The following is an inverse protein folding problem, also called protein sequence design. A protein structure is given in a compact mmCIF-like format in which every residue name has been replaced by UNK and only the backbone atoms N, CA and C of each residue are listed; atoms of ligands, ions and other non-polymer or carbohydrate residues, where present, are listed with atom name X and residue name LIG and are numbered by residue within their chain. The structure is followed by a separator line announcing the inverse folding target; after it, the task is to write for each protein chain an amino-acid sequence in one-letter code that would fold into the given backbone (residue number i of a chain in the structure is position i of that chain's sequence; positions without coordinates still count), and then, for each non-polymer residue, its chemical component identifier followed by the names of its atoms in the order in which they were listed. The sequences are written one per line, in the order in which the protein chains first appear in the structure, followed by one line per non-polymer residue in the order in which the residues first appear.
data_IF_850703360779
#
_entry.id   IF_850703360779
#
_cell.length_a   1.000
_cell.length_b   1.000
_cell.length_c   1.000
_cell.angle_alpha   90.00
_cell.angle_beta   90.00
_cell.angle_gamma   90.00
#
_symmetry.space_group_name_H-M   'P 1'
#
loop_
_entity.id
_entity.type
_entity.pdbx_description
1 polymer ?
#
# COMPACT_ATOMS: atom_id res chain seq x y z
N UNK A 1 -4.19 35.36 -15.35
CA UNK A 1 -5.72 34.68 -15.25
C UNK A 1 -5.36 33.79 -16.02
N UNK A 2 -5.71 32.41 -15.65
CA UNK A 2 -5.90 31.34 -16.61
C UNK A 2 -6.88 31.21 -16.84
N UNK A 3 -7.36 30.73 -18.49
CA UNK A 3 -8.53 30.88 -19.03
C UNK A 3 -9.32 29.62 -18.72
N UNK A 4 -10.39 29.80 -18.23
CA UNK A 4 -11.26 28.88 -17.82
C UNK A 4 -12.11 28.52 -19.35
N UNK A 5 -12.26 27.12 -19.77
CA UNK A 5 -13.19 26.42 -20.39
C UNK A 5 -14.41 26.01 -19.49
N UNK A 6 -15.94 25.92 -20.17
CA UNK A 6 -16.73 25.13 -20.16
C UNK A 6 -16.70 23.96 -20.84
N UNK A 7 -17.06 22.63 -20.50
CA UNK A 7 -17.30 21.24 -20.96
C UNK A 7 -18.75 20.76 -20.19
N UNK A 8 -19.51 20.81 -21.31
CA UNK A 8 -20.39 19.99 -21.47
C UNK A 8 -21.02 18.73 -21.90
N UNK A 9 -21.19 17.73 -21.62
CA UNK A 9 -21.28 16.45 -22.02
C UNK A 9 -22.86 15.33 -21.43
N UNK A 10 -22.96 14.61 -21.81
CA UNK A 10 -23.60 13.41 -21.71
C UNK A 10 -23.12 11.97 -21.72
N UNK A 11 -23.03 11.39 -20.86
CA UNK A 11 -22.72 9.77 -20.56
C UNK A 11 -24.10 8.67 -20.39
N UNK A 12 -23.71 7.99 -21.42
CA UNK A 12 -24.49 6.88 -20.40
C UNK A 12 -24.21 6.13 -19.38
N UNK A 13 -25.11 5.78 -18.59
CA UNK A 13 -24.87 4.76 -17.83
C UNK A 13 -24.51 2.88 -18.69
N UNK A 14 -23.09 2.84 -18.33
CA UNK A 14 -22.87 1.52 -19.30
C UNK A 14 -22.62 0.13 -18.32
N UNK A 15 -22.35 0.44 -17.29
CA UNK A 15 -22.51 -0.53 -16.61
C UNK A 15 -22.68 -0.45 -14.93
N UNK A 16 -23.25 -1.08 -13.76
CA UNK A 16 -23.92 -0.91 -13.25
C UNK A 16 -23.51 -2.75 -11.84
N UNK A 17 -23.23 -2.21 -10.33
CA UNK A 17 -22.86 -2.65 -9.74
C UNK A 17 -23.13 -2.98 -8.56
N UNK A 18 -23.48 -3.93 -7.81
CA UNK A 18 -23.77 -3.37 -6.42
C UNK A 18 -22.79 -2.85 -5.05
N UNK A 19 -21.91 -3.16 -5.08
CA UNK A 19 -20.45 -2.89 -4.91
C UNK A 19 -19.31 -2.27 -5.90
N UNK A 20 -18.84 -1.02 -5.93
CA UNK A 20 -18.06 -0.51 -6.60
C UNK A 20 -17.04 -0.13 -5.95
N UNK A 21 -15.65 -0.41 -6.53
CA UNK A 21 -14.28 -0.49 -5.44
C UNK A 21 -13.30 -0.02 -6.79
N UNK A 22 -12.91 1.39 -5.93
CA UNK A 22 -12.25 1.90 -6.95
C UNK A 22 -10.85 1.74 -6.15
N UNK A 23 -10.14 1.49 -7.62
CA UNK A 23 -8.51 1.60 -7.33
C UNK A 23 -8.41 -0.04 -6.83
N UNK A 24 -7.93 -1.13 -7.60
CA UNK A 24 -7.30 -2.59 -7.55
C UNK A 24 -6.28 -2.74 -7.07
N UNK A 25 -5.60 -1.90 -5.76
CA UNK A 25 -4.67 -1.80 -5.20
C UNK A 25 -4.87 -2.88 -4.13
N UNK A 26 -3.64 -2.73 -3.15
CA UNK A 26 -2.98 -3.73 -2.06
C UNK A 26 -4.74 -4.17 -1.32
N UNK A 27 -5.48 -2.95 -1.21
CA UNK A 27 -7.07 -3.27 -0.34
C UNK A 27 -8.22 -3.39 -1.10
N UNK A 28 -8.21 -2.74 -2.09
CA UNK A 28 -8.99 -3.15 -3.27
C UNK A 28 -9.41 -4.51 -3.62
N UNK A 29 -8.54 -5.27 -3.86
CA UNK A 29 -8.57 -6.33 -4.53
C UNK A 29 -9.22 -7.22 -3.57
N UNK A 30 -8.57 -7.28 -2.13
CA UNK A 30 -9.23 -7.70 -1.10
C UNK A 30 -10.56 -7.14 -0.77
N UNK A 31 -11.02 -5.96 -0.86
CA UNK A 31 -12.49 -5.92 -0.91
C UNK A 31 -13.30 -5.94 -1.93
N UNK A 32 -13.24 -6.03 -3.42
CA UNK A 32 -13.86 -7.04 -4.18
C UNK A 32 -13.98 -8.00 -4.14
N UNK A 33 -12.82 -8.91 -3.50
CA UNK A 33 -12.99 -10.38 -3.27
C UNK A 33 -13.72 -10.64 -2.26
N UNK A 34 -13.91 -10.10 -1.10
CA UNK A 34 -14.63 -9.91 0.29
C UNK A 34 -16.31 -10.00 -0.35
N UNK A 35 -16.59 -8.90 -0.78
CA UNK A 35 -17.93 -8.49 -1.25
C UNK A 35 -18.48 -9.02 -1.97
N UNK A 36 -17.24 -10.39 -3.39
CA UNK A 36 -18.09 -10.68 -4.15
C UNK A 36 -18.61 -12.36 -3.30
N UNK A 37 -17.33 -12.49 -2.42
CA UNK A 37 -17.68 -14.25 -1.82
C UNK A 37 -18.76 -13.78 -0.86
N UNK A 38 -19.30 -12.98 -0.23
CA UNK A 38 -20.52 -12.33 0.43
C UNK A 38 -21.65 -12.82 -0.79
N UNK A 39 -21.59 -12.42 -1.61
CA UNK A 39 -22.56 -12.58 -2.74
C UNK A 39 -23.13 -11.60 -3.81
N UNK A 40 -22.04 -10.68 -3.32
CA UNK A 40 -22.28 -9.05 -4.47
C UNK A 40 -21.83 -9.33 -5.95
N UNK A 41 -22.66 -8.17 -6.54
CA UNK A 41 -21.83 -8.04 -7.30
C UNK A 41 -21.32 -7.21 -7.84
N UNK A 42 -19.60 -7.28 -8.09
CA UNK A 42 -18.85 -6.45 -7.80
C UNK A 42 -17.71 -6.12 -9.23
N UNK A 43 -17.79 -4.69 -8.88
CA UNK A 43 -16.70 -4.33 -10.27
C UNK A 43 -15.61 -3.76 -9.63
N UNK A 44 -14.21 -4.02 -10.11
CA UNK A 44 -13.38 -2.82 -9.99
C UNK A 44 -12.96 -1.90 -11.16
N UNK A 45 -12.73 -0.74 -10.78
CA UNK A 45 -12.42 0.53 -11.62
C UNK A 45 -10.63 0.45 -11.02
N UNK A 46 -9.77 0.24 -12.01
CA UNK A 46 -8.47 0.45 -12.36
C UNK A 46 -7.39 1.34 -13.18
N UNK A 47 -7.17 2.46 -12.46
CA UNK A 47 -6.67 2.66 -14.16
C UNK A 47 -4.94 2.42 -14.72
N UNK A 48 -4.17 1.30 -13.94
CA UNK A 48 -3.21 0.19 -14.24
C UNK A 48 -3.83 -0.52 -15.21
N UNK A 49 -2.97 -1.48 -15.69
CA UNK A 49 -3.13 -2.82 -16.40
C UNK A 49 -3.38 -4.18 -15.21
N UNK A 50 -3.58 -3.94 -14.03
CA UNK A 50 -2.94 -5.22 -13.38
C UNK A 50 -2.86 -4.40 -11.75
N UNK A 51 -4.17 -5.64 -11.07
CA UNK A 51 -4.21 -5.81 -9.77
C UNK A 51 -2.86 -5.59 -8.93
N UNK A 52 -2.88 -5.15 -7.74
CA UNK A 52 -2.31 -4.95 -6.40
C UNK A 52 -1.44 -3.73 -5.93
N UNK A 53 -1.64 -2.94 -6.75
CA UNK A 53 -1.34 -1.52 -7.00
C UNK A 53 -0.12 -1.04 -5.96
N UNK A 54 0.21 -1.26 -4.88
CA UNK A 54 1.91 -0.96 -4.45
C UNK A 54 2.32 -1.98 -4.42
N UNK A 55 2.19 -3.53 -4.33
CA UNK A 55 2.76 -4.60 -4.05
C UNK A 55 3.48 -4.80 -5.84
N UNK A 56 2.52 -4.45 -7.06
CA UNK A 56 2.70 -4.66 -8.16
C UNK A 56 3.35 -3.72 -9.01
N UNK A 57 3.03 -2.59 -9.19
CA UNK A 57 2.82 -1.06 -10.14
C UNK A 57 3.80 -0.56 -9.26
N UNK A 58 3.81 -1.11 -7.70
CA UNK A 58 5.07 -0.30 -7.19
C UNK A 58 6.67 -0.67 -6.56
N UNK A 59 6.14 -2.49 -6.84
CA UNK A 59 7.45 -3.11 -6.64
C UNK A 59 7.43 -3.00 -5.09
N UNK A 60 6.21 -3.06 -4.37
CA UNK A 60 6.63 -3.39 -3.07
C UNK A 60 7.31 -5.06 -2.66
N UNK A 61 7.71 -5.59 -2.37
CA UNK A 61 8.03 -6.99 -2.50
C UNK A 61 7.39 -7.47 -1.03
N UNK A 62 8.13 -7.16 -0.20
CA UNK A 62 7.94 -7.50 1.24
C UNK A 62 6.41 -8.23 1.41
N UNK A 63 6.34 -8.94 2.21
CA UNK A 63 4.73 -9.59 2.50
C UNK A 63 4.80 -9.08 3.96
N UNK A 64 5.25 -8.49 4.41
CA UNK A 64 5.13 -7.49 5.40
C UNK A 64 4.66 -8.29 7.19
N UNK A 65 4.87 -8.00 7.75
CA UNK A 65 4.09 -8.43 9.30
C UNK A 65 3.61 -7.72 9.83
N UNK A 66 2.27 -7.16 10.63
CA UNK A 66 1.26 -6.75 11.99
C UNK A 66 2.35 -6.63 12.94
N UNK A 67 3.17 -6.97 12.98
CA UNK A 67 4.55 -6.65 14.04
C UNK A 67 4.14 -7.33 15.87
N UNK A 68 2.74 -8.13 15.35
CA UNK A 68 2.22 -9.15 16.56
C UNK A 68 2.77 -10.71 16.61
N UNK A 69 3.38 -11.10 17.71
CA UNK A 69 3.37 -12.39 17.90
C UNK A 69 2.89 -13.43 16.98
N UNK A 70 3.20 -14.37 16.25
CA UNK A 70 2.63 -15.49 15.69
C UNK A 70 1.92 -14.54 14.68
N UNK A 71 2.17 -13.88 14.26
CA UNK A 71 1.94 -12.55 12.78
C UNK A 71 0.58 -13.38 12.44
N UNK A 72 -0.55 -12.77 12.90
CA UNK A 72 -1.91 -13.11 13.00
C UNK A 72 -2.71 -12.60 11.80
N UNK A 73 -3.19 -12.76 10.61
CA UNK A 73 -3.54 -12.48 9.71
C UNK A 73 -4.79 -11.91 9.97
N UNK A 74 -4.94 -10.70 9.73
CA UNK A 74 -6.80 -9.94 9.87
C UNK A 74 -7.25 -9.84 9.17
N UNK A 75 -7.18 -10.77 8.17
CA UNK A 75 -7.73 -11.20 6.87
C UNK A 75 -7.51 -12.40 6.35
N UNK A 76 -8.98 -13.43 6.20
CA UNK A 76 -8.80 -14.49 5.59
C UNK A 76 -7.77 -14.62 4.28
N UNK A 77 -8.18 -13.57 3.13
CA UNK A 77 -7.71 -13.48 1.93
C UNK A 77 -6.18 -12.98 2.11
N UNK A 78 -5.99 -12.14 2.71
CA UNK A 78 -4.48 -11.99 3.02
C UNK A 78 -3.96 -13.41 3.07
N UNK A 79 -4.44 -13.80 4.42
CA UNK A 79 -3.53 -15.08 4.35
C UNK A 79 -3.45 -16.38 3.28
N UNK A 80 -4.74 -16.49 2.82
CA UNK A 80 -4.94 -16.84 1.04
C UNK A 80 -3.61 -16.39 0.09
N UNK A 81 -3.85 -15.19 -0.02
CA UNK A 81 -2.75 -14.57 -1.00
C UNK A 81 -1.31 -15.07 -0.84
N UNK A 82 -0.87 -15.43 0.49
CA UNK A 82 0.59 -15.94 1.24
C UNK A 82 0.54 -16.77 0.92
N UNK A 83 -0.74 -17.62 1.42
CA UNK A 83 -0.05 -19.19 1.36
C UNK A 83 -0.09 -19.57 -0.32
N UNK A 84 -0.97 -19.08 -0.73
CA UNK A 84 -0.93 -19.17 -3.07
C UNK A 84 0.15 -19.03 -3.01
N UNK A 85 0.72 -17.69 -3.15
CA UNK A 85 2.22 -17.18 -3.47
C UNK A 85 3.39 -18.24 -3.26
N UNK A 86 2.93 -18.72 -2.19
CA UNK A 86 4.20 -19.88 -1.39
C UNK A 86 4.20 -20.96 -2.04
N UNK A 87 3.01 -21.39 -2.36
CA UNK A 87 2.43 -22.77 -2.61
C UNK A 87 3.47 -22.57 -4.63
N UNK A 88 2.71 -21.40 -5.06
CA UNK A 88 2.97 -21.40 -6.00
C UNK A 88 4.75 -20.74 -6.09
N UNK A 89 5.41 -21.23 -5.43
CA UNK A 89 6.68 -20.75 -5.70
C UNK A 89 7.56 -19.42 -5.69
N UNK A 90 6.68 -18.54 -6.11
CA UNK A 90 7.17 -17.10 -6.13
C UNK A 90 7.24 -16.35 -4.81
N UNK A 91 6.58 -16.53 -3.76
CA UNK A 91 7.14 -16.42 -2.39
C UNK A 91 7.58 -16.96 -1.62
N UNK A 92 8.19 -16.64 -0.56
CA UNK A 92 8.64 -17.62 0.55
C UNK A 92 8.25 -16.94 1.93
N UNK A 93 8.43 -17.80 3.00
CA UNK A 93 8.04 -17.30 4.44
C UNK A 93 9.24 -17.49 5.33
N UNK A 94 10.05 -16.41 5.84
CA UNK A 94 10.98 -16.21 6.62
C UNK A 94 11.85 -15.37 7.07
N UNK A 95 12.79 -15.08 7.56
CA UNK A 95 13.49 -13.89 7.90
C UNK A 95 12.86 -13.00 9.10
N UNK A 96 13.66 -12.11 9.02
CA UNK A 96 12.89 -10.49 9.45
C UNK A 96 11.78 -10.51 9.26
N UNK A 97 11.27 -10.04 8.41
CA UNK A 97 9.70 -10.22 7.72
C UNK A 97 9.64 -11.57 7.07
N UNK A 98 7.93 -11.79 7.01
CA UNK A 98 7.77 -12.97 6.83
C UNK A 98 8.08 -13.75 5.34
N UNK A 99 9.08 -12.81 4.72
CA UNK A 99 8.98 -13.64 3.33
C UNK A 99 9.06 -12.24 2.19
N UNK A 100 9.39 -12.55 1.24
CA UNK A 100 9.41 -11.29 0.05
C UNK A 100 8.61 -12.32 -0.47
N UNK A 101 8.07 -11.57 -2.36
CA UNK A 101 7.62 -12.43 -3.18
C UNK A 101 8.23 -11.82 -4.53
N UNK A 102 8.07 -12.43 -5.87
CA UNK A 102 7.91 -11.84 -7.03
C UNK A 102 6.89 -10.97 -7.47
N UNK A 103 7.07 -9.78 -7.63
CA UNK A 103 5.86 -8.62 -8.25
C UNK A 103 5.51 -8.71 -9.37
N UNK A 104 6.72 -9.37 -10.01
CA UNK A 104 5.82 -9.84 -11.37
C UNK A 104 4.83 -10.72 -11.88
N UNK A 105 5.07 -11.72 -10.82
CA UNK A 105 4.15 -13.09 -10.78
C UNK A 105 2.76 -12.85 -9.50
N UNK A 106 2.80 -11.58 -8.65
CA UNK A 106 1.49 -11.05 -8.18
C UNK A 106 0.16 -10.95 -8.51
N UNK A 107 0.27 -10.64 -9.89
CA UNK A 107 -0.67 -9.96 -10.61
C UNK A 107 -1.60 -10.68 -11.03
N UNK A 108 -0.96 -12.15 -11.27
CA UNK A 108 -1.74 -13.10 -12.04
C UNK A 108 -2.50 -14.00 -10.65
N UNK A 109 -1.83 -14.01 -9.51
CA UNK A 109 -2.79 -14.68 -8.31
C UNK A 109 -3.64 -13.65 -8.19
N UNK A 110 -3.41 -12.52 -8.06
CA UNK A 110 -4.76 -11.50 -7.34
C UNK A 110 -5.87 -11.21 -8.71
N UNK A 111 -5.38 -11.37 -9.74
CA UNK A 111 -6.57 -11.58 -11.41
C UNK A 111 -7.56 -13.41 -11.41
N UNK A 112 -6.42 -13.99 -10.84
CA UNK A 112 -6.77 -15.42 -10.63
C UNK A 112 -7.80 -15.20 -9.52
N UNK A 113 -7.74 -14.93 -8.00
CA UNK A 113 -8.61 -15.18 -6.80
C UNK A 113 -9.74 -13.94 -7.57
N UNK A 114 -9.83 -13.20 -7.89
CA UNK A 114 -10.51 -12.07 -8.38
C UNK A 114 -12.07 -12.93 -9.14
N UNK A 115 -11.27 -13.49 -10.20
CA UNK A 115 -11.88 -14.28 -11.64
C UNK A 115 -12.67 -15.34 -10.35
N UNK A 116 -12.12 -16.44 -9.88
CA UNK A 116 -12.44 -17.14 -8.88
C UNK A 116 -13.48 -16.63 -8.16
N UNK A 117 -13.42 -15.51 -7.35
CA UNK A 117 -14.68 -15.17 -6.82
C UNK A 117 -15.54 -14.20 -7.71
N UNK A 118 -15.57 -14.50 -8.81
CA UNK A 118 -17.40 -13.46 -9.83
C UNK A 118 -16.87 -12.18 -10.15
N UNK A 119 -15.36 -11.44 -9.81
CA UNK A 119 -15.47 -10.44 -9.54
C UNK A 119 -14.99 -9.68 -11.15
N UNK A 120 -16.03 -8.47 -11.29
CA UNK A 120 -15.53 -7.95 -12.76
C UNK A 120 -14.44 -6.91 -12.37
N UNK A 121 -13.58 -6.67 -13.81
CA UNK A 121 -12.26 -6.10 -13.39
C UNK A 121 -12.36 -5.07 -14.77
N UNK A 122 -12.48 -3.54 -14.80
CA UNK A 122 -11.72 -2.50 -15.78
C UNK A 122 -11.20 -1.72 -15.66
N UNK A 123 -9.81 -2.39 -16.38
CA UNK A 123 -8.61 -2.09 -16.51
C UNK A 123 -8.41 -0.43 -17.27
N UNK A 124 -7.22 0.63 -16.76
CA UNK A 124 -7.66 1.43 -18.01
C UNK A 124 -8.65 2.54 -17.51
N UNK A 125 -9.25 2.48 -16.75
CA UNK A 125 -10.45 2.93 -16.25
C UNK A 125 -10.22 3.67 -14.77
N UNK A 126 -10.44 5.62 -14.95
CA UNK A 126 -10.04 6.21 -13.95
C UNK A 126 -11.60 7.27 -13.70
N UNK A 127 -11.75 7.33 -12.32
CA UNK A 127 -12.89 7.81 -12.12
C UNK A 127 -12.56 9.15 -11.70
N UNK A 128 -13.15 10.29 -12.41
CA UNK A 128 -12.98 11.69 -12.81
C UNK A 128 -13.94 12.46 -12.19
N UNK A 129 -15.36 11.99 -12.01
CA UNK A 129 -16.48 12.99 -11.19
C UNK A 129 -17.81 12.00 -10.47
N UNK A 130 -18.12 12.31 -9.42
CA UNK A 130 -18.93 11.77 -8.57
C UNK A 130 -20.68 12.18 -9.21
N UNK A 131 -22.31 11.78 -9.07
CA UNK A 131 -23.17 12.33 -9.52
C UNK A 131 -23.39 11.75 -7.99
N UNK A 132 -24.26 12.75 -7.08
CA UNK A 132 -24.82 12.36 -6.03
C UNK A 132 -26.07 13.07 -5.95
N UNK A 133 -27.22 12.52 -4.83
CA UNK A 133 -28.16 13.13 -4.83
C UNK A 133 -28.42 12.82 -3.45
N UNK A 134 -28.33 13.96 -2.74
CA UNK A 134 -27.88 14.71 -1.52
C UNK A 134 -26.25 14.00 -1.13
N UNK A 135 -26.38 12.93 0.29
CA UNK A 135 -25.04 12.66 0.11
C UNK A 135 -24.81 11.36 0.07
N UNK A 136 -25.77 10.86 -0.99
CA UNK A 136 -25.71 9.73 -2.20
C UNK A 136 -25.42 9.48 -3.23
N UNK A 137 -23.83 8.92 -3.17
CA UNK A 137 -23.72 8.21 -4.82
C UNK A 137 -24.42 7.73 -5.43
N UNK A 138 -24.79 8.00 -6.35
CA UNK A 138 -25.50 7.39 -7.57
C UNK A 138 -25.03 6.87 -8.72
N UNK A 139 -23.69 7.74 -9.27
CA UNK A 139 -22.94 7.33 -10.37
C UNK A 139 -21.71 7.53 -10.14
N UNK A 140 -20.50 7.12 -10.73
CA UNK A 140 -19.23 7.86 -11.34
C UNK A 140 -19.40 8.11 -12.62
N UNK A 141 -18.82 9.52 -12.98
CA UNK A 141 -18.25 9.63 -14.10
C UNK A 141 -16.74 8.41 -14.28
N UNK A 142 -16.66 8.10 -15.40
CA UNK A 142 -15.16 7.01 -15.39
C UNK A 142 -14.94 7.62 -16.78
N UNK A 143 -13.73 7.95 -16.83
CA UNK A 143 -13.06 7.75 -18.32
C UNK A 143 -11.78 6.55 -18.56
N UNK A 144 -11.94 6.26 -19.80
CA UNK A 144 -11.19 4.96 -20.21
C UNK A 144 -11.13 5.74 -22.09
N UNK A 145 -10.46 4.37 -22.85
CA UNK A 145 -10.23 4.32 -24.38
C UNK A 145 -11.24 5.04 -24.32
N UNK A 146 -12.48 4.74 -24.84
CA UNK A 146 -13.89 4.75 -25.28
C UNK A 146 -14.15 6.12 -25.16
N UNK A 147 -13.81 6.72 -24.15
CA UNK A 147 -14.44 8.06 -23.65
C UNK A 147 -14.65 7.98 -22.22
N UNK A 148 -16.18 8.88 -21.97
CA UNK A 148 -16.58 9.25 -21.04
C UNK A 148 -17.75 8.24 -20.70
N UNK A 149 -18.08 7.13 -19.60
CA UNK A 149 -18.85 6.25 -18.72
C UNK A 149 -19.42 6.44 -17.75
N UNK A 150 -20.94 6.51 -17.33
CA UNK A 150 -20.89 5.99 -16.45
C UNK A 150 -21.10 5.11 -15.69
N UNK A 151 -20.98 4.73 -13.95
CA UNK A 151 -20.93 3.45 -13.67
C UNK A 151 -21.93 3.55 -12.56
N UNK A 152 -23.32 3.11 -12.26
CA UNK A 152 -24.09 2.80 -11.02
C UNK A 152 -23.39 2.34 -10.41
N UNK A 153 -23.84 2.58 -8.73
CA UNK A 153 -23.25 1.35 -7.64
C UNK A 153 -24.50 1.72 -6.62
N UNK A 154 -24.68 0.63 -5.73
CA UNK A 154 -25.76 0.69 -4.22
C UNK A 154 -24.53 1.53 -3.53
N UNK A 155 -23.24 0.88 -3.19
CA UNK A 155 -22.09 1.30 -2.38
C UNK A 155 -20.93 0.58 -2.67
N UNK A 156 -20.14 2.13 -2.12
CA UNK A 156 -18.88 2.25 -3.68
C UNK A 156 -17.44 2.69 -1.81
N UNK A 157 -16.49 1.90 -2.76
CA UNK A 157 -15.33 1.84 -1.73
C UNK A 157 -13.85 2.17 -2.28
N UNK A 158 -13.82 3.29 -1.85
CA UNK A 158 -12.58 4.33 -2.29
C UNK A 158 -11.25 3.29 -1.85
N UNK A 159 -10.87 2.78 -2.48
CA UNK A 159 -9.03 1.87 -2.41
C UNK A 159 -8.10 2.53 -3.29
N UNK A 160 -8.32 3.70 -3.34
CA UNK A 160 -7.72 4.43 -4.74
C UNK A 160 -5.72 4.88 -4.06
N UNK A 161 -5.82 4.40 -2.46
CA UNK A 161 -4.69 4.63 -1.76
C UNK A 161 -4.62 6.46 -1.61
N UNK A 162 -4.90 7.43 -2.42
CA UNK A 162 -4.99 8.81 -2.09
C UNK A 162 -6.28 9.55 -1.79
N UNK A 163 -7.20 8.62 -1.48
CA UNK A 163 -8.59 9.04 -1.15
C UNK A 163 -9.13 9.71 -2.68
N UNK A 164 -8.83 9.78 -3.70
CA UNK A 164 -9.34 10.09 -4.82
C UNK A 164 -11.26 10.38 -5.08
N UNK A 165 -11.76 9.27 -4.66
CA UNK A 165 -12.71 8.91 -4.70
C UNK A 165 -13.32 9.47 -3.89
N UNK A 166 -12.59 9.76 -2.79
CA UNK A 166 -13.43 10.51 -1.77
C UNK A 166 -13.58 12.10 -2.04
N UNK A 167 -12.47 12.41 -2.48
CA UNK A 167 -12.79 13.46 -2.30
C UNK A 167 -13.28 14.50 -3.71
N UNK A 168 -13.49 13.52 -4.31
CA UNK A 168 -14.62 13.61 -5.60
C UNK A 168 -15.79 13.50 -5.30
N UNK A 169 -16.46 13.01 -4.09
CA UNK A 169 -17.74 12.72 -3.70
C UNK A 169 -17.59 13.93 -2.36
N UNK A 170 -16.62 15.08 -2.47
CA UNK A 170 -16.86 15.91 -1.28
C UNK A 170 -16.68 15.91 -0.28
N UNK A 171 -15.83 14.97 0.72
CA UNK A 171 -15.36 14.18 1.85
C UNK A 171 -14.47 15.63 2.32
N UNK A 172 -14.12 15.63 3.38
CA UNK A 172 -13.04 16.00 3.47
C UNK A 172 -11.91 15.32 4.10
N UNK A 173 -10.01 15.83 4.29
CA UNK A 173 -9.37 15.34 4.79
C UNK A 173 -8.07 16.07 5.43
N UNK A 174 -7.28 15.42 5.74
CA UNK A 174 -6.19 16.17 6.02
C UNK A 174 -4.85 15.30 5.70
N UNK A 175 -3.67 16.17 5.37
CA UNK A 175 -2.48 15.43 4.26
C UNK A 175 -0.97 16.36 5.30
N UNK A 176 -0.13 15.43 4.95
CA UNK A 176 0.99 15.62 5.44
C UNK A 176 0.95 15.85 7.31
N UNK A 177 2.25 16.08 7.54
CA UNK A 177 2.84 16.15 9.09
C UNK A 177 2.22 17.38 8.91
N UNK A 178 1.20 17.67 10.44
CA UNK A 178 0.66 18.69 10.52
C UNK A 178 1.15 19.91 11.34
N UNK A 179 2.92 19.58 11.86
CA UNK A 179 4.23 20.91 11.90
C UNK A 179 4.57 21.34 10.79
N UNK A 180 4.96 20.62 9.66
CA UNK A 180 5.44 20.84 8.48
C UNK A 180 4.67 21.38 7.32
N UNK A 181 3.13 20.78 7.19
CA UNK A 181 2.71 20.33 6.19
C UNK A 181 3.92 19.81 4.95
N UNK A 182 4.40 18.68 5.16
CA UNK A 182 5.04 17.93 4.03
C UNK A 182 4.99 16.60 4.57
N UNK A 183 4.48 15.73 2.85
CA UNK A 183 4.57 14.25 2.74
C UNK A 183 5.54 13.56 3.65
N UNK A 184 5.64 11.99 3.52
CA UNK A 184 6.72 11.24 3.19
C UNK A 184 6.90 11.38 2.20
N UNK A 185 8.30 11.35 2.16
CA UNK A 185 8.94 10.34 0.89
C UNK A 185 8.46 9.73 -0.19
N UNK A 186 8.19 9.70 -1.23
CA UNK A 186 8.41 9.37 -2.12
C UNK A 186 9.40 8.51 -2.65
N UNK A 187 9.20 7.05 -3.63
CA UNK A 187 10.37 6.36 -3.95
C UNK A 187 9.89 5.67 -5.59
N UNK A 188 10.79 5.35 -5.92
CA UNK A 188 10.82 4.65 -7.40
C UNK A 188 11.75 3.58 -7.35
N UNK A 189 10.91 2.43 -7.34
CA UNK A 189 11.74 1.33 -6.82
C UNK A 189 12.05 0.23 -8.08
N UNK A 190 12.89 -0.42 -8.12
CA UNK A 190 13.08 -1.42 -9.80
C UNK A 190 13.97 -2.50 -8.67
N UNK A 191 14.00 -3.47 -10.12
CA UNK A 191 14.35 -5.20 -10.00
C UNK A 191 15.71 -5.05 -10.72
N UNK A 192 16.38 -5.80 -10.54
CA UNK A 192 17.88 -6.26 -11.15
C UNK A 192 18.07 -7.83 -11.37
N UNK A 193 18.25 -8.21 -12.12
CA UNK A 193 18.25 -9.87 -12.42
C UNK A 193 19.88 -9.78 -13.16
N UNK A 194 20.25 -11.46 -13.37
CA UNK A 194 21.76 -11.47 -13.18
C UNK A 194 22.54 -11.27 -12.01
N UNK A 195 21.86 -11.19 -11.40
CA UNK A 195 23.38 -10.82 -9.71
C UNK A 195 23.42 -11.76 -9.28
N UNK A 196 24.95 -12.24 -8.99
CA UNK A 196 25.47 -13.05 -8.33
C UNK A 196 25.37 -12.83 -6.59
N UNK A 197 24.15 -13.31 -6.18
CA UNK A 197 23.67 -12.55 -5.06
C UNK A 197 25.10 -13.13 -3.73
N UNK A 198 25.62 -14.18 -4.15
CA UNK A 198 26.73 -15.24 -3.31
C UNK A 198 27.86 -14.12 -3.49
N UNK A 199 28.26 -13.84 -4.50
CA UNK A 199 29.26 -12.91 -4.69
C UNK A 199 29.20 -11.87 -4.10
N UNK A 200 27.57 -10.99 -4.12
CA UNK A 200 27.47 -9.47 -3.71
C UNK A 200 27.85 -9.61 -2.25
N UNK A 201 27.33 -10.56 -1.48
CA UNK A 201 27.34 -11.16 0.16
C UNK A 201 29.06 -11.21 0.89
N UNK A 202 30.03 -11.59 -0.53
CA UNK A 202 30.97 -12.03 -0.27
C UNK A 202 31.71 -10.18 -0.16
N UNK A 203 31.28 -9.63 -0.66
CA UNK A 203 31.78 -8.16 -1.03
C UNK A 203 32.16 -7.23 0.24
N UNK A 204 31.30 -7.80 1.48
CA UNK A 204 31.79 -7.02 2.57
C UNK A 204 31.84 -8.22 3.88
N UNK A 205 32.37 -7.87 4.85
CA UNK A 205 32.78 -8.67 5.94
C UNK A 205 32.06 -9.18 7.00
N UNK A 206 31.51 -7.83 7.04
CA UNK A 206 30.17 -7.62 8.52
C UNK A 206 29.23 -7.91 8.21
N UNK A 207 28.76 -8.71 7.61
CA UNK A 207 27.47 -9.42 7.33
C UNK A 207 26.05 -8.44 6.75
N UNK A 208 26.61 -7.06 6.32
CA UNK A 208 25.69 -5.88 5.86
C UNK A 208 24.49 -6.33 4.71
N UNK A 209 25.49 -7.33 4.44
CA UNK A 209 24.89 -8.11 3.01
C UNK A 209 24.88 -9.49 3.67
N UNK A 210 23.93 -10.49 2.86
CA UNK A 210 23.52 -12.00 3.11
C UNK A 210 22.54 -12.56 2.11
N UNK A 211 23.23 -13.46 1.01
CA UNK A 211 22.16 -14.00 -0.12
C UNK A 211 21.13 -14.86 0.54
N UNK A 212 21.04 -14.56 1.67
CA UNK A 212 19.40 -16.10 2.43
C UNK A 212 18.23 -14.87 2.52
N UNK A 213 18.39 -13.73 1.81
CA UNK A 213 17.22 -13.08 1.97
C UNK A 213 17.10 -11.84 3.33
N UNK A 214 18.57 -11.45 3.65
CA UNK A 214 18.77 -10.34 3.61
C UNK A 214 18.34 -8.94 3.93
N UNK A 215 17.61 -8.02 4.19
CA UNK A 215 17.90 -6.75 3.70
C UNK A 215 18.35 -5.63 4.47
N UNK A 216 19.01 -4.76 3.88
CA UNK A 216 20.21 -4.11 4.36
C UNK A 216 19.23 -2.33 4.23
N UNK A 217 19.08 -1.95 5.07
CA UNK A 217 19.02 -0.15 5.62
C UNK A 217 20.35 0.54 5.57
N UNK A 218 20.63 1.63 4.65
CA UNK A 218 21.92 1.88 4.72
C UNK A 218 21.59 3.41 5.97
N UNK A 219 22.20 3.45 6.46
CA UNK A 219 21.89 5.42 7.61
C UNK A 219 23.38 5.68 7.63
N UNK A 220 23.56 7.17 7.29
CA UNK A 220 24.27 7.77 7.11
C UNK A 220 25.63 7.79 8.47
N UNK A 221 25.73 6.55 9.27
CA UNK A 221 26.30 7.24 10.94
C UNK A 221 27.54 6.03 10.35
N UNK A 222 27.84 6.08 9.33
CA UNK A 222 29.40 5.32 8.67
C UNK A 222 30.27 3.81 9.23
N UNK A 223 28.51 3.37 10.08
CA UNK A 223 29.22 1.67 11.02
C UNK A 223 29.45 1.01 10.33
N UNK A 224 28.85 0.53 9.14
CA UNK A 224 28.58 -0.44 8.04
C UNK A 224 29.77 -0.35 6.84
N UNK A 225 30.08 -1.74 6.99
CA UNK A 225 31.14 -1.53 5.42
C UNK A 225 29.97 -1.00 4.40
N UNK A 226 29.02 -1.40 3.84
CA UNK A 226 28.36 -0.84 2.47
C UNK A 226 27.99 0.68 2.95
N UNK A 227 28.27 0.90 3.86
CA UNK A 227 27.87 2.86 4.10
C UNK A 227 29.04 3.39 4.04
N UNK A 228 30.53 2.79 4.43
CA UNK A 228 31.65 2.93 3.60
C UNK A 228 32.41 3.11 2.32
N UNK A 229 31.32 1.62 1.52
CA UNK A 229 31.92 1.58 0.19
C UNK A 229 30.84 2.53 -0.44
N UNK A 230 29.52 3.07 0.08
CA UNK A 230 28.61 3.87 -0.64
C UNK A 230 29.29 6.07 -0.54
N UNK A 231 29.78 6.01 0.48
CA UNK A 231 30.43 6.89 1.14
C UNK A 231 31.39 7.39 0.30
N UNK A 232 32.59 6.61 -0.22
CA UNK A 232 33.61 6.85 -0.90
C UNK A 232 33.14 6.70 -2.65
N UNK A 233 31.92 6.19 -2.63
CA UNK A 233 31.42 6.03 -4.50
C UNK A 233 30.32 7.91 -4.84
N UNK A 234 30.36 8.46 -3.57
CA UNK A 234 29.68 9.57 -3.44
C UNK A 234 30.78 10.76 -3.76
N UNK A 235 31.62 10.45 -2.58
CA UNK A 235 32.92 10.84 -2.74
C UNK A 235 33.62 11.12 -4.20
N UNK A 236 33.81 9.88 -4.60
CA UNK A 236 34.08 9.49 -5.90
C UNK A 236 33.53 10.50 -7.31
N UNK A 237 32.00 11.06 -6.90
CA UNK A 237 30.83 11.63 -7.68
C UNK A 237 29.90 9.93 -8.07
N UNK A 238 30.11 8.92 -8.17
CA UNK A 238 29.35 8.29 -8.94
C UNK A 238 28.52 7.58 -8.24
N UNK A 239 27.74 8.64 -7.25
CA UNK A 239 26.38 8.53 -6.01
C UNK A 239 26.50 10.00 -5.52
N UNK A 240 25.25 10.10 -5.94
CA UNK A 240 24.66 11.61 -5.43
C UNK A 240 24.37 11.41 -3.47
N UNK A 241 24.70 12.46 -2.60
CA UNK A 241 24.05 12.82 -1.15
C UNK A 241 22.64 12.15 -1.24
N UNK A 242 21.90 12.09 -2.20
CA UNK A 242 20.43 11.98 -2.31
C UNK A 242 20.54 10.15 -2.34
N UNK A 243 21.04 9.70 -3.01
CA UNK A 243 21.33 8.22 -2.51
C UNK A 243 21.78 7.49 -1.75
N UNK A 244 22.14 8.09 -1.01
CA UNK A 244 22.71 7.64 0.49
C UNK A 244 22.10 8.02 1.89
N UNK A 245 20.70 8.82 1.34
CA UNK A 245 19.46 9.23 2.25
C UNK A 245 19.23 7.39 2.79
N UNK A 246 18.62 6.83 1.79
CA UNK A 246 17.91 5.41 1.99
C UNK A 246 18.45 4.76 1.08
N UNK A 247 18.61 3.41 1.53
CA UNK A 247 19.19 2.30 0.51
C UNK A 247 18.74 0.63 1.10
N UNK A 248 17.94 0.17 0.61
CA UNK A 248 17.53 -1.42 1.29
C UNK A 248 17.43 -2.29 -0.09
N UNK A 249 17.92 -3.32 -0.07
CA UNK A 249 17.47 -4.49 -1.19
C UNK A 249 17.22 -5.55 -0.58
N UNK A 250 16.82 -6.21 -1.19
CA UNK A 250 15.43 -7.83 -0.95
C UNK A 250 15.99 -8.92 -2.22
N UNK A 251 16.77 -9.64 -2.03
CA UNK A 251 17.02 -10.82 -2.74
C UNK A 251 15.62 -11.43 -3.03
N UNK A 252 15.67 -12.03 -4.13
CA UNK A 252 14.58 -12.75 -5.03
C UNK A 252 14.76 -13.78 -4.70
N UNK A 253 15.94 -14.59 -4.96
CA UNK A 253 15.78 -16.08 -5.36
C UNK A 253 15.16 -17.32 -4.63
N UNK A 254 14.90 -17.11 -3.40
CA UNK A 254 13.85 -17.49 -2.59
C UNK A 254 12.42 -17.43 -2.57
N UNK A 255 12.02 -16.66 -3.51
CA UNK A 255 10.87 -15.94 -4.31
C UNK A 255 10.67 -16.87 -5.97
N UNK A 256 11.85 -17.82 -6.28
CA UNK A 256 12.03 -18.35 -7.29
C UNK A 256 12.54 -17.49 -8.29
N UNK A 257 12.76 -16.39 -8.23
CA UNK A 257 13.51 -15.55 -8.75
C UNK A 257 15.21 -15.31 -9.04
N UNK A 258 16.04 -16.65 -9.54
CA UNK A 258 17.36 -16.30 -9.47
C UNK A 258 18.08 -15.22 -10.65
N UNK A 259 19.26 -14.66 -8.94
CA UNK A 259 19.79 -13.63 -9.41
C UNK A 259 18.71 -12.53 -8.86
N UNK A 260 17.65 -12.67 -8.90
CA UNK A 260 16.82 -11.42 -8.84
C UNK A 260 17.34 -10.55 -7.21
N UNK A 261 17.26 -9.17 -7.77
CA UNK A 261 17.25 -8.40 -6.85
C UNK A 261 16.34 -7.22 -6.60
N UNK A 262 15.36 -7.11 -5.90
CA UNK A 262 14.53 -5.74 -5.52
C UNK A 262 15.39 -4.71 -4.77
N UNK A 263 15.24 -3.68 -5.37
CA UNK A 263 15.51 -2.23 -4.79
C UNK A 263 14.66 -1.38 -3.92
N UNK A 264 14.73 -1.38 -2.71
CA UNK A 264 13.72 -0.18 -2.26
C UNK A 264 14.59 1.28 -2.32
N UNK A 265 14.83 1.56 -3.34
CA UNK A 265 15.59 2.90 -3.50
C UNK A 265 15.62 3.43 -5.25
N UNK A 266 15.52 4.45 -5.33
CA UNK A 266 16.12 5.67 -4.86
C UNK A 266 14.57 5.93 -3.94
N UNK A 267 14.71 7.42 -2.84
CA UNK A 267 14.14 8.08 -2.28
C UNK A 267 14.08 9.64 -2.69
N UNK A 268 13.05 10.12 -2.35
CA UNK A 268 12.68 12.05 -3.10
C UNK A 268 12.55 12.34 -1.84
N UNK A 269 12.81 13.11 -0.92
CA UNK A 269 12.45 13.87 0.04
C UNK A 269 11.99 15.27 -0.32
N UNK A 270 12.31 16.46 -1.69
CA UNK A 270 11.72 17.25 -2.18
C UNK A 270 10.42 16.90 -2.89
N UNK A 271 9.62 17.72 -3.41
CA UNK A 271 8.63 17.26 -4.50
C UNK A 271 7.60 15.74 -3.91
N UNK A 272 7.32 15.78 -2.50
CA UNK A 272 6.98 14.48 -2.03
C UNK A 272 5.43 14.42 -1.79
N UNK A 273 4.82 15.17 -2.61
CA UNK A 273 2.65 15.11 -2.79
C UNK A 273 2.32 14.51 -3.86
N UNK A 274 2.52 13.22 -3.39
CA UNK A 274 1.73 12.15 -3.96
C UNK A 274 0.53 12.63 -4.94
N UNK A 275 -0.32 13.70 -4.79
CA UNK A 275 -1.52 13.90 -5.50
C UNK A 275 -1.11 15.12 -6.41
N UNK A 276 0.01 15.35 -6.57
CA UNK A 276 0.89 16.48 -7.78
C UNK A 276 1.40 15.94 -8.86
N UNK A 277 0.74 15.86 -9.80
CA UNK A 277 1.07 15.08 -11.00
C UNK A 277 2.65 15.35 -11.44
N UNK A 278 2.87 17.22 -11.39
CA UNK A 278 4.74 17.61 -11.70
C UNK A 278 5.51 17.19 -10.33
N UNK A 279 5.29 16.59 -9.37
CA UNK A 279 6.00 15.81 -8.59
C UNK A 279 6.38 14.70 -8.78
N UNK A 280 4.77 13.75 -9.46
CA UNK A 280 5.06 12.63 -9.63
C UNK A 280 5.46 12.42 -11.23
N UNK A 281 5.89 13.10 -11.97
CA UNK A 281 6.39 13.64 -12.90
C UNK A 281 7.56 13.38 -12.80
N UNK A 282 8.21 14.40 -12.10
CA UNK A 282 9.72 14.81 -12.21
C UNK A 282 10.32 13.65 -11.20
N UNK A 283 9.79 12.35 -10.18
CA UNK A 283 9.97 10.98 -9.51
C UNK A 283 9.93 10.54 -10.61
N UNK A 284 9.34 10.29 -11.22
CA UNK A 284 9.26 9.16 -12.58
C UNK A 284 10.54 9.51 -13.64
N UNK A 285 11.17 10.79 -13.68
CA UNK A 285 12.35 10.71 -14.32
C UNK A 285 13.59 10.90 -13.71
N UNK A 286 13.67 11.52 -12.42
CA UNK A 286 14.99 11.69 -11.48
C UNK A 286 14.78 10.34 -10.94
N UNK A 287 13.80 9.49 -10.90
CA UNK A 287 14.41 8.33 -10.21
C UNK A 287 15.06 7.38 -11.48
N UNK A 288 14.56 7.61 -12.66
CA UNK A 288 14.99 6.63 -14.01
C UNK A 288 16.14 6.70 -14.20
N UNK A 289 16.99 7.93 -13.70
CA UNK A 289 18.47 8.69 -13.37
C UNK A 289 19.07 7.82 -12.78
N UNK A 290 18.54 8.32 -11.10
CA UNK A 290 19.14 7.56 -10.31
C UNK A 290 19.30 6.39 -10.32
N UNK A 291 18.66 5.33 -10.76
CA UNK A 291 18.18 3.81 -10.92
C UNK A 291 19.38 3.77 -12.12
N UNK A 292 19.68 4.15 -13.02
CA UNK A 292 20.92 3.67 -13.89
C UNK A 292 22.16 3.97 -13.49
N UNK A 293 22.24 5.67 -12.19
CA UNK A 293 23.52 5.14 -11.53
C UNK A 293 24.10 4.28 -10.31
N UNK A 294 22.86 3.77 -9.68
CA UNK A 294 23.09 2.90 -8.93
C UNK A 294 23.31 1.29 -9.86
N UNK A 295 23.02 1.03 -10.87
CA UNK A 295 23.36 0.18 -11.83
C UNK A 295 24.92 0.04 -12.03
N UNK A 296 25.11 1.42 -12.56
CA UNK A 296 26.79 1.54 -12.92
C UNK A 296 27.90 1.45 -11.27
N UNK A 297 27.02 1.85 -10.33
CA UNK A 297 27.66 1.85 -9.13
C UNK A 297 27.59 0.65 -8.38
N UNK A 298 26.75 -0.31 -8.60
CA UNK A 298 27.22 -1.57 -8.51
C UNK A 298 27.64 -2.03 -9.18
N UNK A 299 27.93 -2.25 -10.36
CA UNK A 299 28.61 -2.80 -11.29
C UNK A 299 30.57 -2.37 -11.00
N UNK A 300 30.53 -1.37 -10.25
CA UNK A 300 32.07 -0.55 -10.15
C UNK A 300 32.64 -1.09 -8.45
N UNK A 301 31.51 -1.06 -8.01
CA UNK A 301 32.01 -1.11 -6.29
C UNK A 301 31.93 -2.94 -5.89
N UNK A 302 30.94 -3.71 -6.14
CA UNK A 302 30.57 -4.62 -5.56
C UNK A 302 30.78 -5.91 -6.96
N UNK A 303 30.77 -6.76 -6.27
CA UNK A 303 31.39 -8.31 -6.73
C UNK A 303 30.17 -8.70 -7.37
N UNK A 304 30.06 -9.72 -8.13
CA UNK A 304 28.64 -9.94 -8.55
C UNK A 304 27.38 -9.79 -9.55
N UNK A 305 28.00 -7.99 -9.80
CA UNK A 305 26.68 -7.51 -10.61
C UNK A 305 27.66 -7.16 -12.55
N UNK A 306 28.34 -8.17 -12.15
CA UNK A 306 29.12 -7.59 -14.09
C UNK A 306 27.74 -7.97 -15.44
N UNK A 307 26.88 -8.86 -14.87
CA UNK A 307 26.34 -9.14 -16.04
C UNK A 307 24.88 -8.66 -15.41
N UNK A 308 24.67 -8.11 -14.25
CA UNK A 308 23.45 -7.24 -13.74
C UNK A 308 22.63 -6.45 -14.69
N UNK A 309 21.48 -6.56 -14.70
CA UNK A 309 20.41 -5.70 -15.86
C UNK A 309 19.76 -5.13 -15.18
N UNK A 310 18.86 -4.12 -15.42
CA UNK A 310 17.28 -3.21 -15.25
C UNK A 310 16.73 -4.21 -15.68
N UNK A 311 15.58 -5.23 -15.03
CA UNK A 311 14.88 -5.75 -15.54
C UNK A 311 13.24 -5.60 -15.30
N UNK A 312 13.11 -4.94 -14.19
CA UNK A 312 11.53 -4.32 -13.95
C UNK A 312 12.18 -2.33 -13.46
N UNK A 313 11.44 -1.65 -13.76
CA UNK A 313 11.05 -0.48 -12.93
C UNK A 313 9.89 -0.42 -12.37
N UNK A 314 9.05 0.49 -11.18
CA UNK A 314 8.16 0.58 -10.99
C UNK A 314 7.31 1.26 -12.00
N UNK A 315 6.13 1.11 -12.30
CA UNK A 315 5.21 1.90 -13.38
C UNK A 315 4.36 3.26 -12.45
N UNK A 316 4.57 2.62 -11.41
CA UNK A 316 3.56 3.87 -9.95
C UNK A 316 4.56 4.04 -9.05
N UNK A 317 5.02 5.39 -9.22
CA UNK A 317 5.88 5.83 -8.03
C UNK A 317 5.31 5.32 -6.71
N UNK A 318 5.79 5.36 -5.78
CA UNK A 318 6.15 4.52 -4.27
C UNK A 318 5.56 5.80 -3.69
N UNK A 319 3.98 6.13 -3.42
CA UNK A 319 3.59 7.40 -2.49
C UNK A 319 2.97 6.36 -0.74
N UNK A 320 3.78 6.38 0.30
CA UNK A 320 3.92 6.22 1.26
C UNK A 320 2.74 6.90 2.13
N UNK A 321 2.30 8.34 1.88
CA UNK A 321 1.42 8.92 2.68
C UNK A 321 0.98 10.30 1.80
N UNK A 322 -0.37 10.16 1.68
CA UNK A 322 -0.88 11.94 0.87
C UNK A 322 -1.82 12.29 1.76
N UNK A 323 -3.11 11.70 1.88
CA UNK A 323 -4.66 11.70 2.56
C UNK A 323 -4.90 11.35 2.93
N UNK A 324 -5.25 11.58 4.40
CA UNK A 324 -6.23 10.78 5.42
C UNK A 324 -7.12 11.05 6.05
N UNK A 325 -8.41 10.49 4.58
CA UNK A 325 -9.90 11.02 4.69
C UNK A 325 -10.49 10.87 6.36
N UNK A 326 -11.45 12.02 6.41
CA UNK A 326 -12.09 12.40 7.45
C UNK A 326 -13.54 11.24 7.39
N UNK A 327 -13.30 10.39 8.60
CA UNK A 327 -14.17 9.33 8.88
C UNK A 327 -15.02 9.17 9.93
N UNK A 328 -15.74 8.96 10.16
CA UNK A 328 -16.47 9.00 11.78
C UNK A 328 -16.34 8.66 13.08
N UNK A 329 -14.59 7.83 12.72
CA UNK A 329 -13.97 7.64 13.57
C UNK A 329 -12.42 8.06 13.47
N UNK A 330 -11.93 8.66 13.57
CA UNK A 330 -10.56 9.03 13.28
C UNK A 330 -9.50 8.47 14.28
N UNK A 331 -8.45 6.84 13.84
CA UNK A 331 -7.56 6.50 14.73
C UNK A 331 -6.67 8.05 15.48
N UNK A 332 -6.32 8.03 16.39
CA UNK A 332 -5.53 9.35 16.63
C UNK A 332 -4.09 8.07 17.07
N UNK A 333 -3.02 8.79 17.40
CA UNK A 333 -1.46 8.75 18.21
C UNK A 333 -1.53 8.42 19.34
N UNK A 334 -2.51 8.89 20.39
CA UNK A 334 -2.59 8.63 21.67
C UNK A 334 -3.35 7.42 21.53
N UNK A 335 -4.42 6.62 21.19
CA UNK A 335 -5.15 5.04 21.13
C UNK A 335 -3.70 4.47 20.80
N UNK A 336 -3.19 4.98 19.23
CA UNK A 336 -1.95 3.44 18.88
C UNK A 336 -1.01 3.77 20.63
N UNK A 337 -0.35 4.73 20.92
CA UNK A 337 0.59 4.85 21.99
C UNK A 337 -0.17 4.26 23.53
N UNK A 338 -1.36 4.13 23.57
CA UNK A 338 -1.50 3.41 24.87
C UNK A 338 -2.25 1.47 24.50
N UNK A 339 -1.85 1.26 23.17
CA UNK A 339 -2.37 0.19 22.49
C UNK A 339 -3.99 0.28 22.42
N UNK A 340 -4.57 0.70 22.20
CA UNK A 340 -6.18 0.97 22.44
C UNK A 340 -6.94 -0.23 21.79
N UNK A 341 -7.99 -0.79 22.56
CA UNK A 341 -8.68 -1.73 22.14
C UNK A 341 -9.97 -1.40 21.65
N UNK A 342 -10.55 -2.01 20.91
CA UNK A 342 -12.19 -1.72 19.93
C UNK A 342 -12.63 -2.63 20.36
N UNK A 343 -14.01 -2.70 20.58
CA UNK A 343 -14.86 -3.73 20.50
C UNK A 343 -15.52 -4.34 19.09
N UNK A 344 -15.08 -3.29 18.17
CA UNK A 344 -15.56 -3.24 16.66
C UNK A 344 -14.24 -3.38 15.94
N UNK A 345 -13.26 -3.60 16.65
CA UNK A 345 -11.75 -3.46 16.03
C UNK A 345 -11.83 -4.32 15.10
N UNK A 346 -11.40 -4.01 14.17
CA UNK A 346 -11.77 -4.64 12.54
C UNK A 346 -9.89 -4.95 11.60
N UNK A 347 -9.07 -4.80 12.72
CA UNK A 347 -7.48 -4.97 12.49
C UNK A 347 -6.54 -4.66 13.26
N UNK A 348 -5.75 -5.42 13.61
CA UNK A 348 -4.32 -5.05 14.79
C UNK A 348 -3.64 -5.42 14.43
N UNK A 349 -2.30 -3.97 14.69
CA UNK A 349 -1.07 -3.71 14.50
C UNK A 349 -0.55 -3.61 15.48
N UNK A 350 1.06 -4.14 15.78
CA UNK A 350 1.91 -3.52 16.39
C UNK A 350 3.30 -2.86 15.65
N UNK A 351 3.04 -2.49 14.37
CA UNK A 351 3.99 -1.83 13.36
C UNK A 351 4.74 -0.77 13.73
N UNK A 352 5.49 -0.95 13.74
CA UNK A 352 6.09 0.34 14.09
C UNK A 352 5.97 1.55 13.27
N UNK A 353 5.71 2.82 13.76
CA UNK A 353 5.73 4.31 13.58
C UNK A 353 6.81 4.40 12.32
N UNK A 354 6.65 4.13 11.09
CA UNK A 354 7.49 3.96 10.22
C UNK A 354 7.35 5.62 9.42
N UNK A 355 7.77 7.01 9.37
CA UNK A 355 8.42 7.81 8.79
C UNK A 355 9.49 7.64 8.42
N UNK A 356 9.74 7.93 7.15
CA UNK A 356 10.67 8.49 6.49
C UNK A 356 11.31 9.68 6.63
N UNK A 357 12.63 10.28 6.74
CA UNK A 357 13.01 11.68 6.12
C UNK A 357 12.63 12.96 7.51
N UNK A 358 12.25 12.52 8.33
CA UNK A 358 11.40 13.75 9.10
C UNK A 358 12.47 14.39 10.11
N UNK A 359 13.50 13.42 10.71
CA UNK A 359 14.28 13.87 11.28
C UNK A 359 14.13 12.75 12.68
N UNK A 360 15.28 13.01 14.00
CA UNK A 360 14.89 12.28 14.95
C UNK A 360 14.11 12.57 15.69
N UNK A 361 13.19 13.13 15.29
CA UNK A 361 12.07 13.18 16.38
C UNK A 361 10.95 12.08 15.62
N UNK A 362 10.82 11.86 14.43
CA UNK A 362 9.77 10.78 14.11
C UNK A 362 10.55 9.41 13.10
N UNK A 363 11.99 9.33 13.36
CA UNK A 363 12.35 8.23 12.70
C UNK A 363 12.40 6.90 13.99
N UNK A 364 11.16 5.72 13.28
CA UNK A 364 11.31 4.79 13.90
C UNK A 364 11.04 4.54 15.45
N UNK A 365 10.84 5.36 16.23
CA UNK A 365 10.50 5.14 17.16
C UNK A 365 9.34 4.10 18.17
N UNK A 366 9.56 3.03 18.15
CA UNK A 366 8.64 2.42 18.19
C UNK A 366 8.39 2.81 19.70
N UNK A 367 6.96 3.56 19.90
CA UNK A 367 6.42 4.04 20.63
C UNK A 367 6.32 2.75 22.03
N UNK A 368 7.56 2.93 23.27
CA UNK A 368 7.59 2.59 24.01
C UNK A 368 6.17 2.96 24.85
N UNK A 369 5.09 2.18 24.48
CA UNK A 369 4.10 2.49 25.51
C UNK A 369 4.52 2.27 26.49
N UNK A 370 4.30 2.95 28.13
CA UNK A 370 4.71 2.53 29.22
C UNK A 370 3.24 1.31 28.98
N UNK A 371 3.63 0.59 29.56
CA UNK A 371 3.35 -0.99 29.58
C UNK A 371 1.65 -0.93 30.45
N UNK A 372 0.60 -0.55 30.01
CA UNK A 372 -1.03 -0.21 30.54
C UNK A 372 -1.36 -2.02 30.47
N UNK A 373 -1.22 -2.49 29.05
CA UNK A 373 -1.61 -3.30 28.87
C UNK A 373 -0.27 -4.87 27.93
N UNK A 374 -0.67 -5.87 28.74
CA UNK A 374 0.07 -7.31 28.51
C UNK A 374 0.52 -7.43 27.32
N UNK A 375 -0.50 -6.68 26.19
CA UNK A 375 -0.98 -6.97 24.71
C UNK A 375 -0.43 -5.94 23.86
N UNK A 376 1.02 -5.88 23.53
CA UNK A 376 1.39 -4.81 22.64
C UNK A 376 0.78 -4.70 21.15
N UNK A 377 -0.37 -3.99 21.21
CA UNK A 377 -0.84 -4.41 19.64
C UNK A 377 -2.12 -3.21 19.71
N UNK A 378 -2.38 -2.35 19.40
CA UNK A 378 -3.69 -1.58 18.99
C UNK A 378 -4.42 -1.81 18.11
N UNK A 379 -5.72 -1.66 17.70
CA UNK A 379 -6.61 -1.72 16.83
C UNK A 379 -6.90 -0.64 16.15
N UNK A 380 -7.33 -1.09 15.12
CA UNK A 380 -8.09 -0.13 14.01
C UNK A 380 -9.55 -0.25 13.96
N UNK A 381 -10.58 0.20 14.50
CA UNK A 381 -11.98 0.24 14.59
C UNK A 381 -12.71 0.35 13.01
N UNK A 382 -13.70 0.27 12.97
CA UNK A 382 -14.89 -0.10 12.00
C UNK A 382 -14.99 1.30 11.25
N UNK A 383 -15.42 2.35 12.71
CA UNK A 383 -15.91 3.91 11.94
C UNK A 383 -14.67 4.34 10.99
N UNK A 384 -13.37 3.90 11.08
CA UNK A 384 -12.31 4.43 10.72
C UNK A 384 -12.41 3.92 8.91
N UNK A 385 -13.15 3.15 8.56
CA UNK A 385 -13.73 2.91 6.85
C UNK A 385 -14.32 3.81 6.74
N UNK A 386 -15.31 4.58 7.62
CA UNK A 386 -16.93 5.17 7.49
C UNK A 386 -16.83 6.43 6.78
N UNK A 387 -16.41 6.61 5.90
CA UNK A 387 -16.54 8.45 4.96
C UNK A 387 -17.68 9.04 5.80
N UNK A 388 -17.12 10.12 6.34
CA UNK A 388 -18.10 11.61 7.25
C UNK A 388 -18.61 12.02 5.76
N UNK A 389 -20.27 12.21 6.21
CA UNK A 389 -20.62 13.32 5.16
C UNK A 389 -21.14 12.65 3.54
N UNK A 390 -21.02 11.19 3.47
CA UNK A 390 -21.47 10.59 2.46
C UNK A 390 -21.99 9.04 2.34
N UNK A 391 -23.06 8.78 2.71
CA UNK A 391 -24.08 7.94 2.98
C UNK A 391 -23.69 6.22 2.79
N UNK A 392 -23.20 5.88 1.08
CA UNK A 392 -22.61 4.73 1.01
C UNK A 392 -21.33 4.55 0.21
N UNK A 393 -20.54 5.35 1.28
CA UNK A 393 -19.08 5.31 0.98
C UNK A 393 -17.96 4.92 1.70
N UNK A 394 -17.99 4.00 1.62
CA UNK A 394 -16.50 3.54 2.55
C UNK A 394 -15.07 3.67 2.00
N UNK A 395 -14.19 3.42 2.76
CA UNK A 395 -12.92 3.89 2.50
C UNK A 395 -11.47 2.59 3.15
N UNK A 396 -10.93 1.98 2.37
CA UNK A 396 -9.67 1.18 2.82
C UNK A 396 -8.56 1.54 2.70
N UNK A 397 -7.66 0.82 3.05
CA UNK A 397 -6.08 1.17 2.89
C UNK A 397 -5.33 2.27 3.48
N UNK A 398 -4.42 2.73 2.65
CA UNK A 398 -3.81 4.00 2.75
C UNK A 398 -4.37 4.66 3.66
N UNK A 399 -5.38 4.87 3.00
CA UNK A 399 -6.42 6.53 3.34
C UNK A 399 -7.62 6.74 4.13
N UNK A 400 -7.35 5.57 5.11
CA UNK A 400 -8.53 5.47 6.07
C UNK A 400 -8.04 6.59 7.19
N UNK A 401 -9.32 6.97 8.02
CA UNK A 401 -9.55 8.34 9.06
C UNK A 401 -8.85 7.67 9.77
N UNK A 402 -7.69 8.30 9.72
CA UNK A 402 -6.25 8.55 11.02
C UNK A 402 -5.54 9.42 11.24
N UNK A 403 -4.58 9.64 11.93
CA UNK A 403 -3.24 10.90 12.05
C UNK A 403 -2.17 10.06 11.52
N UNK A 404 -1.39 11.16 11.12
CA UNK A 404 -0.52 11.36 10.22
C UNK A 404 0.70 10.10 10.68
N UNK A 405 0.95 9.68 12.01
CA UNK A 405 1.79 9.29 12.72
C UNK A 405 1.03 7.76 12.70
N UNK A 406 -0.07 7.85 12.89
CA UNK A 406 -0.84 6.45 12.83
C UNK A 406 -0.65 5.89 11.39
N UNK A 407 -0.89 6.63 10.31
CA UNK A 407 -0.85 6.14 9.27
C UNK A 407 0.25 5.39 8.45
N UNK A 408 1.67 6.04 9.01
CA UNK A 408 2.71 5.01 9.34
C UNK A 408 3.21 4.16 9.78
N UNK A 409 2.30 3.92 10.63
CA UNK A 409 1.85 2.24 10.78
C UNK A 409 0.91 1.34 10.35
N UNK A 410 -0.27 1.76 9.89
CA UNK A 410 -0.97 0.72 9.64
C UNK A 410 -1.40 0.74 8.02
N UNK A 411 -0.27 1.63 7.61
CA UNK A 411 0.14 1.34 5.66
C UNK A 411 0.40 0.44 5.29
N UNK A 412 1.03 -0.27 5.68
CA UNK A 412 1.38 -2.01 5.86
C UNK A 412 0.37 -2.60 5.25
N UNK A 413 0.74 -3.83 4.33
CA UNK A 413 0.04 -4.53 3.01
C UNK A 413 -1.19 -5.18 4.13
N UNK A 414 -0.69 -6.13 4.95
CA UNK A 414 -1.38 -6.94 5.71
C UNK A 414 -2.52 -6.11 6.42
N UNK A 415 -1.90 -4.78 6.97
CA UNK A 415 -3.22 -4.01 7.65
C UNK A 415 -4.08 -3.15 6.20
N UNK A 416 -3.78 -3.02 5.01
CA UNK A 416 -4.44 -2.61 4.20
C UNK A 416 -5.20 -3.38 3.33
N UNK A 417 -4.75 -4.69 3.71
CA UNK A 417 -5.84 -6.20 3.44
C UNK A 417 -6.75 -6.32 3.89
N UNK A 418 -6.17 -6.18 5.73
CA UNK A 418 -7.65 -6.57 6.85
C UNK A 418 -8.55 -5.23 6.33
N UNK A 419 -8.27 -4.17 6.46
CA UNK A 419 -9.39 -3.50 6.10
C UNK A 419 -10.45 -3.48 5.01
N UNK A 420 -9.63 -3.59 4.00
CA UNK A 420 -10.19 -4.32 2.49
C UNK A 420 -11.43 -5.25 2.69
N UNK A 421 -10.86 -6.24 3.58
CA UNK A 421 -11.88 -7.18 3.64
C UNK A 421 -12.83 -6.93 4.56
N UNK A 422 -12.87 -5.81 5.64
CA UNK A 422 -13.65 -5.33 6.43
C UNK A 422 -14.87 -4.46 5.90
N UNK A 423 -14.02 -3.64 4.65
CA UNK A 423 -15.37 -2.95 3.92
C UNK A 423 -15.98 -3.63 3.17
N UNK A 424 -15.58 -4.40 2.72
CA UNK A 424 -16.04 -5.62 1.20
C UNK A 424 -17.19 -6.37 2.10
N UNK A 425 -17.08 -6.74 3.53
CA UNK A 425 -18.06 -7.22 4.14
C UNK A 425 -19.02 -6.08 4.51
N UNK A 426 -18.55 -5.32 5.08
CA UNK A 426 -19.54 -4.25 5.48
C UNK A 426 -20.62 -3.72 4.03
N UNK A 427 -20.02 -3.32 3.12
CA UNK A 427 -20.95 -3.29 2.26
C UNK A 427 -22.03 -3.90 1.54
N UNK A 428 -21.04 -5.34 2.54
CA UNK A 428 -22.33 -6.63 1.54
C UNK A 428 -23.73 -6.26 2.68
N UNK A 429 -23.07 -6.28 3.83
CA UNK A 429 -23.90 -6.51 4.69
C UNK A 429 -25.33 -5.29 5.31
N UNK A 430 -24.25 -3.89 4.76
CA UNK A 430 -25.41 -2.89 4.31
C UNK A 430 -26.28 -3.24 3.20
N UNK A 431 -25.59 -3.36 1.86
CA UNK A 431 -27.01 -4.05 0.73
C UNK A 431 -28.19 -5.27 1.56
N UNK A 432 -28.01 -5.98 2.23
CA UNK A 432 -28.16 -7.15 2.85
C UNK A 432 -29.21 -6.57 3.48
N UNK A 433 -29.04 -5.82 4.63
CA UNK A 433 -29.97 -5.08 5.39
C UNK A 433 -30.68 -3.82 4.78
N UNK A 434 -29.99 -3.38 3.92
CA UNK A 434 -31.06 -1.98 3.67
C UNK A 434 -31.04 -1.21 4.18
N UNK A 435 -29.56 -0.59 4.76
CA UNK A 435 -29.16 0.35 5.99
C UNK A 435 -27.95 0.84 4.98
N UNK A 436 -27.58 1.80 5.81
CA UNK A 436 -26.15 2.66 5.34
C UNK A 436 -24.68 2.22 6.24
N UNK A 437 -23.74 2.11 5.61
CA UNK A 437 -22.42 1.45 5.83
C UNK A 437 -22.25 1.79 7.88
N UNK A 438 -22.44 3.12 7.69
CA UNK A 438 -22.53 4.47 8.96
C UNK A 438 -23.18 3.33 10.67
N UNK A 439 -24.12 2.53 9.75
CA UNK A 439 -25.52 2.01 10.64
C UNK A 439 -25.16 0.32 10.89
N UNK A 440 -24.16 0.03 9.92
CA UNK A 440 -23.52 -1.25 10.64
C UNK A 440 -23.15 -1.21 11.67
N UNK A 441 -23.19 -2.46 12.30
CA UNK A 441 -22.17 -2.90 13.94
C UNK A 441 -21.15 -3.14 13.49
N UNK A 442 -19.49 -2.84 13.97
CA UNK A 442 -18.45 -3.17 13.54
C UNK A 442 -18.54 -4.50 13.95
N UNK A 443 -18.86 -4.88 15.30
CA UNK A 443 -18.47 -6.33 15.90
C UNK A 443 -19.35 -7.21 15.12
N UNK A 444 -20.39 -6.74 14.38
CA UNK A 444 -20.95 -7.82 13.16
C UNK A 444 -20.05 -7.98 12.44
N UNK A 445 -19.22 -6.83 11.67
CA UNK A 445 -18.08 -7.11 10.54
C UNK A 445 -16.80 -7.95 11.02
N UNK A 446 -16.16 -7.65 12.17
CA UNK A 446 -15.23 -8.38 12.96
C UNK A 446 -15.45 -9.94 12.87
N UNK A 447 -17.25 -9.99 13.63
CA UNK A 447 -17.16 -11.69 13.94
C UNK A 447 -17.45 -12.30 12.38
N UNK A 448 -17.90 -11.59 11.43
CA UNK A 448 -17.65 -12.18 9.95
C UNK A 448 -16.55 -12.23 9.15
N UNK A 449 -15.89 -11.36 9.93
CA UNK A 449 -13.94 -11.62 9.74
C UNK A 449 -13.85 -13.08 9.58
N UNK A 450 -13.93 -13.19 11.14
CA UNK A 450 -12.71 -14.44 12.01
C UNK A 450 -14.11 -15.63 11.39
N UNK A 451 -15.33 -15.24 11.26
CA UNK A 451 -16.37 -16.66 10.65
C UNK A 451 -15.27 -17.17 8.96
N UNK A 452 -15.01 -16.21 8.26
CA UNK A 452 -14.36 -16.55 7.05
C UNK A 452 -12.70 -16.95 7.18
N UNK A 453 -12.60 -17.19 8.74
CA UNK A 453 -11.15 -17.47 8.49
C UNK A 453 -10.30 -16.54 9.18
N UNK A 454 -10.22 -15.13 8.91
CA UNK A 454 -9.73 -14.44 9.61
C UNK A 454 -9.02 -14.84 11.19
N UNK A 455 -7.77 -14.62 11.32
CA UNK A 455 -6.72 -14.34 12.86
C UNK A 455 -6.73 -13.56 12.96
N UNK A 456 -7.62 -13.53 14.75
CA UNK A 456 -7.03 -12.13 15.99
C UNK A 456 -6.25 -12.48 16.84
N UNK A 457 -5.67 -11.41 17.16
CA UNK A 457 -4.68 -11.69 18.52
C UNK A 457 -5.66 -12.33 19.42
N UNK A 458 -5.67 -12.61 20.29
CA UNK A 458 -6.49 -13.33 22.00
C UNK A 458 -6.28 -11.96 22.61
N UNK A 459 -7.25 -10.88 22.90
CA UNK A 459 -7.41 -9.84 24.25
C UNK A 459 -6.79 -10.52 25.54
#
# INVERSE_FOLDING_TARGET
MSKQYEFHTHVCADDRAQVVVCGGGTAGTVAAIAAAREGMNVLIIEPFGCLGGSATNSLVTPLMTVGIPGNPMNSSISDEINRRSIEDGFAYQGGINPGYFDPSMMPFLLEQMAQESGVRIRYYTTPIHVIKENDKITALIVQDKAGLHAVEGEIFIDCTGDGDLSVLAGANYTKGNPKTGKNQPISLRYVLDDVDLKAFAGTVSDNSITSDGYSSCVKLHGDREVEKIMTRAMEAGDLTKEDLSYWQVFPLERAGRKGGLACNCPEFFEHVDGTDPAHLTETQILGKIAIRRHLAFYKKYFKGFENAHISNVSAMVGIRESREIETEQIMTFADAAVYRKFDDGIAQTNYPIDVHGMGDEYTCKTVKAEAVNEKPYYEIPYGSLVVKGVDNLLVAGRCIGCEFLVQASIRIQPTCRATGEAAGIAASMAIKNGVLPREINGCAVRARMIENGAVFAEG
#
